data_IF_295864927432
#
_entry.id   IF_295864927432
#
_cell.length_a   1.000
_cell.length_b   1.000
_cell.length_c   1.000
_cell.angle_alpha   90.00
_cell.angle_beta   90.00
_cell.angle_gamma   90.00
#
_symmetry.space_group_name_H-M   'P 1'
#
loop_
_entity.id
_entity.type
_entity.pdbx_description
1 polymer ?
#
# COMPACT_ATOMS: atom_id res chain seq x y z
N UNK A 1 23.67 1.17 -16.46
CA UNK A 1 23.78 -0.23 -16.05
C UNK A 1 23.66 -1.30 -16.84
N UNK A 2 24.89 -2.23 -17.23
CA UNK A 2 25.02 -3.46 -17.98
C UNK A 2 24.62 -4.47 -17.19
N UNK A 3 24.06 -5.30 -17.92
CA UNK A 3 24.04 -6.61 -17.67
C UNK A 3 24.51 -7.74 -18.16
N UNK A 4 25.19 -8.60 -17.58
CA UNK A 4 26.35 -10.04 -17.81
C UNK A 4 25.16 -11.19 -17.67
N UNK A 5 24.94 -11.96 -19.09
CA UNK A 5 23.87 -12.53 -18.86
C UNK A 5 25.09 -14.01 -19.12
N UNK A 6 26.18 -14.07 -19.60
CA UNK A 6 27.04 -15.28 -19.68
C UNK A 6 28.27 -14.58 -19.50
N UNK A 7 29.50 -15.29 -19.43
CA UNK A 7 30.99 -14.71 -19.90
C UNK A 7 31.90 -15.32 -19.50
N UNK A 8 32.87 -15.54 -19.52
CA UNK A 8 33.88 -16.79 -19.14
C UNK A 8 34.19 -16.61 -17.82
N UNK A 9 34.01 -15.18 -17.40
CA UNK A 9 34.15 -14.93 -15.59
C UNK A 9 32.94 -15.13 -14.81
N UNK A 10 31.96 -15.28 -15.21
CA UNK A 10 30.58 -15.61 -14.63
C UNK A 10 30.41 -14.21 -14.03
N UNK A 11 29.33 -14.27 -13.06
CA UNK A 11 28.78 -12.63 -12.48
C UNK A 11 29.95 -12.18 -11.41
N UNK A 12 30.22 -11.45 -11.16
CA UNK A 12 31.24 -11.08 -9.79
C UNK A 12 30.04 -9.80 -8.95
N UNK A 13 31.05 -9.86 -7.81
CA UNK A 13 30.74 -8.64 -6.83
C UNK A 13 31.56 -8.19 -6.11
N UNK A 14 31.76 -7.34 -5.91
CA UNK A 14 32.43 -6.31 -5.14
C UNK A 14 33.14 -5.02 -6.09
N UNK A 15 33.82 -4.55 -5.82
CA UNK A 15 34.70 -3.24 -6.75
C UNK A 15 36.25 -3.91 -7.41
N UNK A 16 36.03 -3.72 -8.56
CA UNK A 16 37.02 -4.03 -9.71
C UNK A 16 37.47 -2.47 -10.60
N UNK A 17 38.76 -2.22 -10.24
CA UNK A 17 39.13 -0.89 -10.21
C UNK A 17 38.14 0.10 -10.98
N UNK A 18 37.35 1.02 -12.06
CA UNK A 18 36.36 1.67 -12.41
C UNK A 18 35.09 0.91 -11.99
N UNK A 19 34.75 -0.17 -11.87
CA UNK A 19 33.16 -1.42 -12.07
C UNK A 19 32.73 -1.64 -10.87
N UNK A 20 31.49 -1.62 -10.63
CA UNK A 20 31.38 -2.87 -9.25
C UNK A 20 30.87 -3.82 -10.09
N UNK A 21 30.80 -5.16 -9.99
CA UNK A 21 29.89 -5.74 -10.14
C UNK A 21 28.68 -6.04 -8.78
N UNK A 22 27.84 -6.09 -8.71
CA UNK A 22 26.54 -6.70 -7.99
C UNK A 22 25.56 -7.78 -8.76
N UNK A 23 24.57 -8.17 -7.88
CA UNK A 23 23.55 -9.31 -7.96
C UNK A 23 22.32 -8.01 -7.85
N UNK A 24 21.26 -8.06 -8.71
CA UNK A 24 20.03 -7.99 -9.09
C UNK A 24 19.05 -8.42 -8.88
N UNK A 25 18.07 -8.86 -8.03
CA UNK A 25 16.60 -10.26 -8.52
C UNK A 25 17.50 -11.01 -9.45
N UNK A 26 18.45 -11.88 -9.03
CA UNK A 26 19.07 -12.62 -9.32
C UNK A 26 20.06 -12.79 -10.69
N UNK A 27 20.18 -11.36 -11.27
CA UNK A 27 20.53 -10.57 -12.45
C UNK A 27 22.01 -9.91 -12.04
N UNK A 28 23.38 -10.69 -12.76
CA UNK A 28 24.52 -9.77 -12.33
C UNK A 28 24.26 -8.93 -13.01
N UNK A 29 25.01 -7.71 -12.35
CA UNK A 29 24.84 -6.62 -13.04
C UNK A 29 26.18 -5.85 -13.13
N UNK A 30 26.38 -4.46 -13.85
CA UNK A 30 27.67 -4.01 -13.88
C UNK A 30 27.50 -2.89 -14.22
N UNK A 31 28.30 -1.76 -13.23
CA UNK A 31 28.15 -0.12 -12.91
C UNK A 31 29.39 0.26 -12.44
N UNK A 32 29.86 1.72 -13.27
CA UNK A 32 30.39 2.57 -12.84
C UNK A 32 31.09 2.68 -11.86
N UNK A 33 31.76 3.10 -10.71
CA UNK A 33 32.09 3.64 -9.41
C UNK A 33 31.16 4.85 -9.65
N UNK A 34 30.75 5.01 -8.48
CA UNK A 34 29.62 6.38 -8.44
C UNK A 34 31.18 7.69 -8.26
N UNK A 35 31.01 9.00 -9.32
CA UNK A 35 32.09 9.92 -9.53
C UNK A 35 31.88 10.81 -7.91
N UNK A 36 32.12 10.59 -6.74
CA UNK A 36 31.57 11.19 -5.20
C UNK A 36 32.02 12.72 -5.55
N UNK A 37 31.01 13.38 -6.01
CA UNK A 37 30.56 14.83 -5.54
C UNK A 37 29.54 15.06 -4.50
N UNK A 38 30.19 15.85 -3.13
CA UNK A 38 29.19 15.65 -2.37
C UNK A 38 28.57 17.46 -2.39
N UNK A 39 28.34 17.59 -3.19
CA UNK A 39 27.02 18.12 -3.61
C UNK A 39 26.07 17.89 -2.28
N UNK A 40 25.38 19.75 -1.82
CA UNK A 40 24.42 19.79 -1.79
C UNK A 40 23.42 19.27 -2.35
N UNK A 41 22.06 18.74 -1.71
CA UNK A 41 21.13 17.99 -2.91
C UNK A 41 20.38 19.83 -3.10
N UNK A 42 19.88 19.58 -3.87
CA UNK A 42 18.82 20.42 -4.78
C UNK A 42 17.56 20.37 -4.05
N UNK A 43 16.46 21.83 -3.98
CA UNK A 43 15.53 21.91 -3.22
C UNK A 43 13.97 20.66 -3.39
N UNK A 44 14.27 20.27 -4.96
CA UNK A 44 13.64 18.92 -5.52
C UNK A 44 14.17 17.85 -4.88
N UNK A 45 15.11 17.97 -4.91
CA UNK A 45 15.47 16.39 -3.87
C UNK A 45 15.50 16.41 -2.87
N UNK A 46 15.46 17.24 -1.85
CA UNK A 46 15.14 17.56 -0.60
C UNK A 46 13.42 17.45 -0.12
N UNK A 47 12.95 17.83 -1.07
CA UNK A 47 11.42 17.81 -1.23
C UNK A 47 11.09 15.46 -1.51
N UNK A 48 11.48 15.28 -2.40
CA UNK A 48 11.26 14.10 -2.80
C UNK A 48 12.15 13.51 -1.32
N UNK A 49 12.89 13.50 -1.19
CA UNK A 49 13.32 12.78 0.16
C UNK A 49 12.31 13.05 0.92
N UNK A 50 11.77 14.07 1.82
CA UNK A 50 10.36 14.34 2.83
C UNK A 50 9.32 13.57 2.08
N UNK A 51 8.93 13.34 0.84
CA UNK A 51 7.92 13.18 0.62
C UNK A 51 7.81 11.08 0.76
N UNK A 52 9.53 10.85 0.39
CA UNK A 52 9.83 9.42 0.60
C UNK A 52 9.70 8.86 2.19
N UNK A 53 10.06 10.08 3.07
CA UNK A 53 10.56 9.64 4.13
C UNK A 53 8.63 9.21 4.70
N UNK A 54 8.05 10.07 4.66
CA UNK A 54 6.79 10.03 5.34
C UNK A 54 6.07 9.18 4.44
N UNK A 55 6.44 8.55 3.32
CA UNK A 55 4.89 7.55 3.17
C UNK A 55 5.90 6.26 3.37
N UNK A 56 7.02 6.18 3.68
CA UNK A 56 7.78 5.69 3.93
C UNK A 56 7.21 4.84 5.27
N UNK A 57 7.43 5.84 6.20
CA UNK A 57 6.80 5.81 7.55
C UNK A 57 5.59 5.36 7.86
N UNK A 58 4.35 5.89 7.07
CA UNK A 58 3.47 5.53 7.15
C UNK A 58 3.06 4.17 6.41
N UNK A 59 3.84 3.42 5.39
CA UNK A 59 3.30 2.55 5.29
C UNK A 59 4.17 1.30 5.50
N UNK A 60 4.98 1.31 6.02
CA UNK A 60 5.65 0.05 7.01
C UNK A 60 5.32 -0.86 7.43
N UNK A 61 4.31 -0.31 8.74
CA UNK A 61 3.29 -1.23 9.21
C UNK A 61 2.70 -1.97 8.21
N UNK A 62 2.41 -1.53 7.06
CA UNK A 62 0.93 -2.12 6.43
C UNK A 62 1.88 -2.71 5.38
N UNK A 63 2.99 -2.97 5.60
CA UNK A 63 4.17 -3.57 4.68
C UNK A 63 3.62 -5.09 4.14
N UNK A 64 2.97 -5.97 4.82
CA UNK A 64 2.27 -7.10 4.73
C UNK A 64 1.41 -7.22 3.94
N UNK A 65 0.25 -6.33 4.40
CA UNK A 65 -1.27 -6.26 3.61
C UNK A 65 -0.87 -5.66 2.19
N UNK A 66 -0.41 -4.79 1.82
CA UNK A 66 0.34 -4.29 0.52
C UNK A 66 1.03 -5.23 -0.40
N UNK A 67 2.42 -5.97 0.33
CA UNK A 67 2.62 -6.99 -0.33
C UNK A 67 1.78 -8.02 -1.11
N UNK A 68 0.11 -8.24 -0.40
CA UNK A 68 -0.69 -9.10 -0.22
C UNK A 68 -1.83 -8.75 -2.00
N UNK A 69 -2.02 -7.48 -1.46
CA UNK A 69 -3.25 -6.94 -1.59
C UNK A 69 -3.03 -5.72 -3.09
N UNK A 70 -2.14 -5.15 -2.94
CA UNK A 70 -1.67 -3.80 -3.89
C UNK A 70 -1.21 -4.17 -5.23
N UNK A 71 -2.17 -4.03 -6.37
CA UNK A 71 -1.77 -4.56 -7.79
C UNK A 71 -1.16 -5.72 -7.98
N UNK A 72 -1.04 -6.09 -9.17
CA UNK A 72 -0.59 -7.35 -10.16
C UNK A 72 0.98 -7.22 -9.99
N UNK A 73 1.31 -8.73 -9.99
CA UNK A 73 3.00 -8.82 -9.80
C UNK A 73 3.11 -8.77 -11.38
N UNK A 74 4.35 -7.90 -11.57
CA UNK A 74 4.61 -7.77 -12.62
C UNK A 74 5.82 -8.11 -13.07
N UNK A 75 6.49 -8.95 -11.88
CA UNK A 75 7.95 -9.35 -12.21
C UNK A 75 9.43 -8.34 -11.70
N UNK A 76 9.08 -7.26 -12.21
CA UNK A 76 10.06 -6.25 -12.44
C UNK A 76 9.77 -5.42 -10.92
N UNK A 77 9.07 -4.66 -10.46
CA UNK A 77 8.65 -4.20 -8.98
C UNK A 77 7.38 -5.01 -7.93
N UNK A 78 7.99 -5.02 -7.11
CA UNK A 78 7.63 -5.48 -5.94
C UNK A 78 5.66 -4.87 -5.58
N UNK A 79 4.65 -5.39 -5.05
CA UNK A 79 3.81 -4.65 -4.70
C UNK A 79 3.72 -3.45 -3.74
N UNK A 80 4.38 -3.81 -2.44
CA UNK A 80 5.06 -2.64 -1.93
C UNK A 80 5.70 -1.36 -3.10
N UNK A 81 6.72 -1.77 -3.55
CA UNK A 81 7.03 -0.65 -4.20
C UNK A 81 6.15 0.36 -5.50
N UNK A 82 5.28 -0.25 -5.85
CA UNK A 82 3.76 0.18 -6.19
C UNK A 82 3.47 0.61 -5.88
N UNK A 83 2.95 0.51 -3.83
CA UNK A 83 1.92 1.07 -3.34
C UNK A 83 3.27 2.31 -2.61
N UNK A 84 4.38 2.21 -2.65
CA UNK A 84 5.18 3.59 -2.50
C UNK A 84 5.04 4.58 -3.45
N UNK A 85 5.37 3.95 -4.93
CA UNK A 85 5.06 5.04 -5.81
C UNK A 85 4.26 5.53 -6.02
N UNK A 86 3.33 5.13 -5.83
CA UNK A 86 1.59 5.33 -5.86
C UNK A 86 1.27 6.72 -4.68
N UNK A 87 1.79 6.14 -3.47
CA UNK A 87 1.52 6.93 -2.10
C UNK A 87 2.36 8.79 -2.58
N UNK A 88 3.49 8.41 -2.72
CA UNK A 88 4.58 9.62 -3.07
C UNK A 88 4.09 10.89 -3.93
N UNK A 89 3.34 10.00 -5.12
CA UNK A 89 2.78 11.11 -6.22
C UNK A 89 1.39 11.24 -5.61
N UNK A 90 0.34 10.71 -4.83
CA UNK A 90 -1.24 11.00 -5.06
C UNK A 90 -1.69 11.52 -3.61
N UNK A 91 -1.07 10.71 -2.69
CA UNK A 91 -1.15 10.52 -1.15
C UNK A 91 -0.62 11.50 -0.17
N UNK A 92 0.55 12.52 -0.50
CA UNK A 92 1.32 12.87 -0.13
C UNK A 92 1.70 14.38 -0.46
N UNK A 93 1.18 15.54 0.32
CA UNK A 93 1.53 16.86 -0.08
C UNK A 93 2.46 17.70 1.02
N UNK A 94 2.96 18.62 0.34
CA UNK A 94 4.27 19.38 1.42
C UNK A 94 3.48 20.82 1.56
N UNK A 95 3.50 20.91 3.23
CA UNK A 95 3.08 22.49 3.53
C UNK A 95 3.93 23.00 4.61
N UNK A 96 3.76 24.13 4.48
CA UNK A 96 4.49 25.19 5.29
C UNK A 96 5.04 24.42 6.60
N UNK A 97 3.92 23.71 7.52
CA UNK A 97 4.58 22.88 8.55
C UNK A 97 4.97 21.55 8.24
N UNK A 98 5.15 20.94 7.07
CA UNK A 98 5.53 19.75 6.72
C UNK A 98 5.29 18.80 5.47
N UNK A 99 5.13 17.88 5.87
CA UNK A 99 4.70 16.52 5.15
C UNK A 99 3.22 16.00 5.50
N UNK A 100 2.64 16.14 4.97
CA UNK A 100 0.89 15.78 5.32
C UNK A 100 0.71 14.36 4.24
N UNK A 101 -0.12 13.61 5.01
CA UNK A 101 -0.73 12.46 4.51
C UNK A 101 -1.67 13.16 4.28
N UNK A 102 -2.88 12.72 2.68
CA UNK A 102 -3.65 12.77 2.45
C UNK A 102 -4.64 11.42 2.39
N UNK A 103 -5.40 11.03 3.54
CA UNK A 103 -6.14 10.07 4.32
C UNK A 103 -6.81 9.31 3.20
N UNK A 104 -8.21 10.40 2.57
CA UNK A 104 -8.87 9.75 1.22
C UNK A 104 -8.05 9.47 0.03
N UNK A 105 -6.83 9.96 -0.07
CA UNK A 105 -6.36 9.60 -1.50
C UNK A 105 -5.51 8.43 -1.03
N UNK A 106 -5.43 7.97 -0.04
CA UNK A 106 -4.47 6.66 0.49
C UNK A 106 -4.98 5.24 -0.13
N UNK A 107 -4.62 4.35 -0.95
CA UNK A 107 -5.23 3.04 -1.06
C UNK A 107 -3.99 2.34 -0.45
N UNK A 108 -5.04 1.51 0.51
CA UNK A 108 -4.47 0.26 0.84
C UNK A 108 -4.58 -0.78 0.11
N UNK A 109 -5.41 -1.42 -0.47
CA UNK A 109 -5.73 -2.29 -1.55
C UNK A 109 -5.98 -1.79 -3.20
N UNK A 110 -5.38 -2.78 -4.21
CA UNK A 110 -5.65 -1.70 -5.80
C UNK A 110 -5.10 -3.07 -6.62
N UNK A 111 -5.83 -2.82 -7.07
CA UNK A 111 -6.31 -4.14 -8.45
C UNK A 111 -7.28 -4.07 -9.54
N UNK A 112 -8.16 -5.06 -9.67
CA UNK A 112 -8.92 -5.02 -11.05
C UNK A 112 -10.37 -5.53 -10.68
N UNK A 113 -10.31 -5.99 -9.40
CA UNK A 113 -11.76 -6.72 -8.93
C UNK A 113 -12.54 -5.57 -8.80
N UNK A 114 -13.86 -5.82 -9.16
CA UNK A 114 -14.85 -4.85 -9.06
C UNK A 114 -15.08 -4.67 -7.66
N UNK A 115 -15.06 -3.39 -6.97
CA UNK A 115 -15.29 -3.38 -5.97
C UNK A 115 -16.33 -2.97 -5.20
N UNK A 116 -17.10 -2.16 -4.30
CA UNK A 116 -18.51 -2.07 -3.66
C UNK A 116 -18.98 -1.40 -4.56
N UNK A 117 -20.84 -1.39 -4.41
CA UNK A 117 -22.01 -0.61 -4.50
C UNK A 117 -22.25 -0.13 -3.45
N UNK A 118 -22.58 1.02 -3.28
CA UNK A 118 -23.66 1.90 -2.40
C UNK A 118 -23.46 1.50 -0.93
N UNK A 119 -21.91 1.31 -0.67
CA UNK A 119 -21.02 1.19 0.45
C UNK A 119 -21.32 2.02 1.71
N UNK A 120 -21.70 2.10 2.44
CA UNK A 120 -22.08 2.91 3.91
C UNK A 120 -21.69 2.55 4.91
N UNK A 121 -21.29 3.55 5.73
CA UNK A 121 -21.29 2.82 7.19
C UNK A 121 -21.64 3.73 7.89
N UNK A 122 -22.01 2.69 9.21
CA UNK A 122 -22.46 3.22 11.03
C UNK A 122 -21.38 2.96 11.96
N UNK A 123 -21.62 3.58 13.24
CA UNK A 123 -20.82 3.40 13.70
C UNK A 123 -21.67 3.32 15.43
N UNK A 124 -20.86 2.58 15.90
CA UNK A 124 -21.59 2.26 17.52
C UNK A 124 -21.09 1.71 18.44
N UNK A 125 -20.61 2.65 19.06
CA UNK A 125 -19.85 2.52 20.02
C UNK A 125 -18.17 1.99 19.86
N UNK A 126 -17.81 1.13 19.66
CA UNK A 126 -16.48 0.75 18.93
C UNK A 126 -16.67 -0.22 18.14
N UNK A 127 -18.29 -0.42 17.37
CA UNK A 127 -18.32 -1.39 16.36
C UNK A 127 -18.61 -0.40 15.54
N UNK A 128 -18.11 -0.97 14.18
CA UNK A 128 -18.06 0.07 12.73
C UNK A 128 -18.79 -0.90 12.01
N UNK A 129 -20.11 -1.01 11.22
CA UNK A 129 -20.85 -1.81 10.32
C UNK A 129 -20.62 -1.07 9.17
N UNK A 130 -20.29 -2.46 8.20
CA UNK A 130 -20.31 -1.80 6.57
C UNK A 130 -21.50 -2.30 5.81
N UNK A 131 -22.29 -1.28 5.11
CA UNK A 131 -23.47 -1.85 4.36
C UNK A 131 -23.19 -1.42 2.91
N UNK A 132 -23.50 -2.70 2.00
CA UNK A 132 -23.40 -2.50 0.58
C UNK A 132 -24.63 -2.86 -0.31
N UNK A 133 -24.63 -2.81 -1.26
CA UNK A 133 -25.82 -3.23 -2.06
C UNK A 133 -25.12 -4.49 -2.87
N UNK A 134 -25.79 -5.49 -3.39
CA UNK A 134 -25.56 -6.80 -4.55
C UNK A 134 -25.25 -6.08 -5.69
N UNK A 135 -24.06 -6.42 -5.95
CA UNK A 135 -23.72 -6.65 -7.44
C UNK A 135 -22.78 -7.54 -7.92
N UNK A 136 -22.96 -8.82 -7.55
CA UNK A 136 -22.57 -10.24 -7.85
C UNK A 136 -22.66 -10.42 -9.20
N UNK A 137 -23.67 -10.01 -9.86
CA UNK A 137 -24.01 -10.16 -11.48
C UNK A 137 -22.73 -9.37 -12.47
N UNK A 138 -22.45 -7.85 -11.73
CA UNK A 138 -21.23 -7.55 -12.38
C UNK A 138 -19.60 -7.90 -12.34
N UNK A 139 -19.21 -7.49 -13.88
CA UNK A 139 -17.79 -7.80 -14.37
C UNK A 139 -17.26 -8.90 -13.56
N UNK A 140 -16.02 -9.37 -12.99
CA UNK A 140 -15.46 -10.19 -12.25
C UNK A 140 -15.96 -10.17 -10.50
N UNK A 141 -17.31 -9.95 -10.17
CA UNK A 141 -17.69 -9.67 -9.04
C UNK A 141 -17.96 -11.33 -8.33
N UNK A 142 -17.94 -11.74 -7.67
CA UNK A 142 -18.50 -13.02 -6.99
C UNK A 142 -18.84 -13.02 -5.98
N UNK A 143 -19.92 -14.14 -5.30
CA UNK A 143 -20.37 -14.21 -3.78
C UNK A 143 -19.39 -14.37 -2.89
N UNK A 144 -18.49 -15.24 -3.30
CA UNK A 144 -17.57 -15.34 -2.43
C UNK A 144 -16.05 -14.70 -2.02
N UNK A 145 -16.19 -13.43 -2.57
CA UNK A 145 -15.43 -11.85 -2.64
C UNK A 145 -15.29 -11.71 -0.98
N UNK A 146 -14.45 -11.84 -0.68
CA UNK A 146 -13.64 -11.77 0.87
C UNK A 146 -13.98 -10.17 0.98
N UNK A 147 -15.06 -9.88 2.01
CA UNK A 147 -14.62 -8.31 2.57
C UNK A 147 -13.40 -8.22 3.43
N UNK A 148 -12.53 -7.29 3.34
CA UNK A 148 -11.21 -6.58 4.43
C UNK A 148 -11.11 -5.33 4.88
N UNK A 149 -11.28 -4.76 5.84
CA UNK A 149 -11.33 -3.65 6.54
C UNK A 149 -9.76 -3.47 7.25
N UNK A 150 -9.67 -2.06 6.88
CA UNK A 150 -8.27 -1.37 7.40
C UNK A 150 -8.53 -0.11 8.43
N UNK A 151 -8.48 -0.38 9.35
CA UNK A 151 -8.39 0.94 10.47
C UNK A 151 -6.85 1.15 10.41
N UNK A 152 -6.83 2.77 10.81
CA UNK A 152 -5.48 3.78 10.98
C UNK A 152 -5.98 4.70 12.17
N UNK A 153 -4.87 3.70 13.28
CA UNK A 153 -5.39 5.20 14.00
C UNK A 153 -4.30 6.06 14.19
N UNK A 154 -4.32 7.40 13.68
CA UNK A 154 -2.80 8.29 14.01
C UNK A 154 -2.27 8.50 15.09
N UNK A 155 -2.65 8.97 15.99
CA UNK A 155 -2.51 9.09 17.11
C UNK A 155 -1.54 8.26 17.95
N UNK A 156 -1.31 6.69 17.53
CA UNK A 156 -0.64 5.56 17.59
C UNK A 156 -0.04 5.30 16.57
N UNK A 157 -0.10 5.80 15.36
CA UNK A 157 1.03 5.58 14.07
C UNK A 157 0.82 3.88 13.74
N UNK A 158 -0.83 3.54 14.08
CA UNK A 158 -1.16 1.74 13.77
C UNK A 158 -1.70 1.58 13.38
N UNK A 159 -2.01 0.41 12.39
CA UNK A 159 -2.94 -0.20 11.48
C UNK A 159 -3.67 -1.46 12.69
N UNK A 160 -4.90 -1.79 12.31
CA UNK A 160 -5.37 -2.74 12.61
C UNK A 160 -6.37 -3.47 11.22
N UNK A 161 -5.51 -4.34 11.04
CA UNK A 161 -6.24 -5.03 9.96
C UNK A 161 -7.27 -6.21 9.88
N UNK A 162 -8.26 -6.18 9.16
CA UNK A 162 -9.91 -7.20 9.98
C UNK A 162 -9.81 -8.13 7.97
N UNK A 163 -9.29 -9.09 8.34
CA UNK A 163 -9.17 -9.63 6.71
C UNK A 163 -10.54 -10.91 6.85
N UNK A 164 -11.25 -11.35 5.54
CA UNK A 164 -12.15 -11.75 5.30
C UNK A 164 -13.70 -12.17 6.99
N UNK A 165 -14.02 -10.74 7.02
CA UNK A 165 -14.93 -10.49 7.60
C UNK A 165 -16.08 -10.76 7.50
N UNK A 166 -16.48 -11.14 6.17
CA UNK A 166 -17.51 -11.27 5.47
C UNK A 166 -17.21 -11.68 4.06
N UNK A 167 -18.27 -12.06 3.47
CA UNK A 167 -18.36 -12.17 1.85
C UNK A 167 -19.06 -11.00 1.30
N UNK A 168 -18.92 -11.06 -0.11
CA UNK A 168 -19.58 -9.96 -0.64
C UNK A 168 -21.46 -9.90 -0.95
N UNK A 169 -21.73 -11.29 -0.75
CA UNK A 169 -23.24 -11.69 -1.02
C UNK A 169 -23.82 -11.11 1.04
N UNK A 170 -23.13 -11.16 1.14
CA UNK A 170 -23.39 -11.49 3.10
C UNK A 170 -23.89 -9.62 3.04
N UNK A 171 -24.09 -8.41 1.95
CA UNK A 171 -24.39 -7.41 2.28
C UNK A 171 -24.19 -6.28 3.36
N UNK A 172 -23.22 -7.14 4.44
CA UNK A 172 -22.74 -6.15 5.66
C UNK A 172 -22.12 -7.12 6.35
N UNK A 173 -21.26 -6.53 7.37
CA UNK A 173 -20.05 -6.68 8.01
C UNK A 173 -20.14 -5.99 9.26
N UNK A 174 -19.23 -6.33 10.12
CA UNK A 174 -19.00 -5.69 11.34
C UNK A 174 -17.80 -5.79 11.84
N UNK A 175 -16.85 -4.90 12.41
CA UNK A 175 -15.56 -5.04 12.83
C UNK A 175 -15.55 -4.11 14.32
N UNK A 176 -15.09 -4.44 15.27
CA UNK A 176 -15.19 -4.00 16.79
C UNK A 176 -13.51 -3.59 16.64
N UNK A 177 -13.24 -2.52 17.07
CA UNK A 177 -12.26 -2.13 18.04
C UNK A 177 -11.61 -2.36 19.26
N UNK A 178 -10.51 -2.04 19.92
CA UNK A 178 -10.69 -2.58 20.99
C UNK A 178 -10.62 -1.37 21.90
N UNK A 179 -11.41 -1.44 22.96
CA UNK A 179 -11.59 -0.15 23.70
C UNK A 179 -11.07 0.90 24.59
N UNK A 180 -9.96 0.50 24.22
CA UNK A 180 -8.75 1.43 24.36
C UNK A 180 -8.39 2.56 23.23
N UNK A 181 -8.89 2.62 22.62
CA UNK A 181 -8.88 3.17 21.27
C UNK A 181 -10.53 4.34 21.72
N UNK A 182 -10.94 4.23 22.27
CA UNK A 182 -12.12 5.05 22.50
C UNK A 182 -11.52 6.55 23.01
N UNK A 183 -12.02 7.54 21.96
CA UNK A 183 -11.22 8.57 22.15
C UNK A 183 -10.33 9.11 21.16
N UNK A 184 -10.14 8.01 20.19
CA UNK A 184 -9.07 8.28 18.71
C UNK A 184 -9.94 8.70 17.70
N UNK A 185 -9.72 9.32 16.92
CA UNK A 185 -9.76 9.11 15.70
C UNK A 185 -9.22 8.32 14.49
N UNK A 186 -10.13 7.30 13.28
CA UNK A 186 -9.50 6.20 12.95
C UNK A 186 -10.11 6.23 11.98
N UNK A 187 -8.72 6.28 10.60
CA UNK A 187 -9.23 6.53 9.49
C UNK A 187 -9.67 5.12 8.47
N UNK A 188 -10.69 4.82 8.13
CA UNK A 188 -10.96 3.39 7.96
C UNK A 188 -11.26 3.22 6.46
N UNK A 189 -10.75 2.21 5.99
CA UNK A 189 -10.84 1.66 3.95
C UNK A 189 -11.19 0.31 4.29
N UNK A 190 -11.91 0.17 3.30
CA UNK A 190 -12.26 -1.07 3.26
C UNK A 190 -12.30 -1.67 1.51
N UNK A 191 -11.89 -2.83 1.19
CA UNK A 191 -11.88 -3.61 -0.12
C UNK A 191 -12.39 -4.80 -0.09
N UNK A 192 -12.48 -5.56 -1.54
CA UNK A 192 -12.56 -7.07 -1.41
C UNK A 192 -11.33 -7.80 -2.26
N UNK A 193 -11.60 -8.84 -1.53
CA UNK A 193 -10.40 -9.63 -2.09
C UNK A 193 -11.00 -10.98 -2.71
N UNK A 194 -10.58 -11.73 -4.31
CA UNK A 194 -10.60 -12.57 -4.65
C UNK A 194 -9.67 -13.93 -4.39
N UNK A 195 -10.16 -14.57 -3.45
CA UNK A 195 -8.90 -15.91 -2.78
C UNK A 195 -8.28 -16.59 -4.31
N UNK A 196 -9.36 -16.84 -5.24
CA UNK A 196 -9.11 -17.86 -6.00
C UNK A 196 -7.67 -16.81 -6.75
N UNK A 197 -8.52 -16.08 -7.87
CA UNK A 197 -7.67 -15.06 -8.98
C UNK A 197 -6.67 -14.27 -8.28
N UNK A 198 -6.67 -14.36 -6.60
CA UNK A 198 -5.62 -13.41 -6.02
C UNK A 198 -5.64 -12.05 -6.20
N UNK A 199 -6.59 -11.69 -6.52
CA UNK A 199 -6.78 -9.99 -7.18
C UNK A 199 -7.96 -9.30 -5.71
N UNK A 200 -7.72 -8.15 -5.78
CA UNK A 200 -8.32 -7.16 -5.03
C UNK A 200 -8.51 -6.32 -5.77
N UNK A 201 -9.65 -5.75 -5.22
CA UNK A 201 -10.45 -4.10 -5.81
C UNK A 201 -9.90 -3.44 -5.09
N UNK A 202 -9.83 -2.04 -6.00
CA UNK A 202 -9.31 -0.59 -5.08
C UNK A 202 -10.09 -0.35 -3.63
N UNK A 203 -9.28 -0.05 -2.97
CA UNK A 203 -9.60 0.17 -0.96
C UNK A 203 -10.75 1.63 -1.60
N UNK A 204 -11.68 1.40 -0.67
CA UNK A 204 -12.60 2.91 -0.48
C UNK A 204 -12.06 3.23 0.63
N UNK A 205 -12.22 4.76 0.58
CA UNK A 205 -12.02 5.42 2.12
C UNK A 205 -13.66 5.44 2.33
N UNK A 206 -13.89 5.13 3.89
CA UNK A 206 -15.13 5.46 4.26
C UNK A 206 -15.32 6.67 5.35
N UNK A 207 -14.53 7.59 5.91
CA UNK A 207 -14.15 8.61 6.14
C UNK A 207 -12.90 8.63 7.53
N UNK A 208 -13.29 9.73 8.29
CA UNK A 208 -12.53 9.52 9.59
C UNK A 208 -14.02 9.31 10.79
N UNK A 209 -13.76 8.49 11.59
CA UNK A 209 -14.26 8.14 13.13
C UNK A 209 -14.11 8.05 13.53
N UNK A 210 -14.66 9.12 14.31
CA UNK A 210 -14.74 9.59 16.01
C UNK A 210 -15.21 8.07 17.16
N UNK A 211 -14.20 7.93 18.13
CA UNK A 211 -14.58 6.50 18.77
C UNK A 211 -14.66 6.99 20.19
#
# INVERSE_FOLDING_TARGET
>A
MGKIKTGILGGFQGKVGTVIGSTWRGESIMRALPKTAAKAPTESQRIQRLKFKAVSEFLNPLRSTLSTYFGNDTGVKSKYNMATSYHITNAVEITEQGTQILYPRVLVAKGTLFGFQNLTTTQSETVITLNWEDNTVFGNAKAEDTVNVVCYIEAVNTFYVFESIANRDGLTASVTLPQNFLGYNVEVYAFLYDKVSKTSSNSVYLGNIAF
#
